data_IF_571508910944
#
_entry.id   IF_571508910944
#
_cell.length_a   1.000
_cell.length_b   1.000
_cell.length_c   1.000
_cell.angle_alpha   90.00
_cell.angle_beta   90.00
_cell.angle_gamma   90.00
#
_symmetry.space_group_name_H-M   'P 1'
#
loop_
_entity.id
_entity.type
_entity.pdbx_description
1 polymer ?
#
# COMPACT_ATOMS: atom_id res chain seq x y z
N UNK A 1 19.50 -18.03 -53.78
CA UNK A 1 20.75 -17.38 -54.13
C UNK A 1 21.02 -16.39 -53.20
N UNK A 2 21.33 -16.78 -52.03
CA UNK A 2 23.36 -16.90 -51.74
C UNK A 2 23.78 -15.49 -51.67
N UNK A 3 24.86 -15.55 -50.81
CA UNK A 3 25.27 -16.05 -49.27
C UNK A 3 26.37 -14.70 -48.55
N UNK A 4 26.60 -15.33 -47.68
CA UNK A 4 27.48 -14.42 -46.85
C UNK A 4 27.50 -13.42 -45.43
N UNK A 5 27.68 -13.72 -44.24
CA UNK A 5 28.50 -14.47 -43.61
C UNK A 5 29.40 -13.58 -42.88
N UNK A 6 29.94 -14.05 -41.60
CA UNK A 6 30.76 -13.72 -40.83
C UNK A 6 30.69 -13.00 -39.65
N UNK A 7 30.63 -12.70 -38.19
CA UNK A 7 31.20 -13.39 -37.25
C UNK A 7 30.81 -13.40 -36.10
N UNK A 8 31.27 -14.32 -35.32
CA UNK A 8 31.15 -14.14 -33.61
C UNK A 8 31.76 -13.51 -33.02
N UNK A 9 31.73 -12.65 -32.22
CA UNK A 9 33.03 -12.25 -30.75
C UNK A 9 32.53 -13.08 -30.04
N UNK A 10 32.91 -13.88 -29.06
CA UNK A 10 32.90 -14.22 -27.70
C UNK A 10 33.87 -13.45 -27.14
N UNK A 11 33.45 -12.59 -26.54
CA UNK A 11 33.96 -11.69 -25.40
C UNK A 11 33.66 -12.39 -23.54
N UNK A 12 35.26 -13.25 -23.21
CA UNK A 12 35.36 -13.23 -21.66
C UNK A 12 34.59 -12.50 -20.98
N UNK A 13 33.52 -12.96 -20.47
CA UNK A 13 33.03 -12.21 -19.05
C UNK A 13 32.97 -13.29 -17.91
N UNK A 14 34.33 -12.85 -17.22
CA UNK A 14 34.16 -13.06 -15.87
C UNK A 14 32.69 -13.05 -15.02
N UNK A 15 32.41 -14.10 -14.31
CA UNK A 15 31.20 -13.80 -13.63
C UNK A 15 31.82 -12.75 -12.56
N UNK A 16 31.05 -11.29 -12.53
CA UNK A 16 31.20 -10.50 -11.76
C UNK A 16 30.12 -11.00 -10.63
N UNK A 17 31.04 -10.53 -9.60
CA UNK A 17 30.00 -10.95 -7.80
C UNK A 17 28.71 -10.42 -8.02
N UNK A 18 27.71 -10.32 -9.06
CA UNK A 18 25.90 -10.15 -8.07
C UNK A 18 25.82 -11.18 -7.28
N UNK A 19 26.29 -10.49 -6.59
CA UNK A 19 25.55 -11.11 -5.06
C UNK A 19 24.50 -11.06 -4.90
N UNK A 20 23.66 -11.73 -4.20
CA UNK A 20 22.31 -12.56 -4.25
C UNK A 20 21.42 -11.57 -3.05
N UNK A 21 21.31 -10.05 -4.54
CA UNK A 21 20.02 -9.26 -3.89
C UNK A 21 19.02 -9.97 -3.86
N UNK A 22 19.25 -10.37 -2.74
CA UNK A 22 17.57 -10.77 -1.90
C UNK A 22 16.19 -9.39 -2.23
N UNK A 23 15.76 -9.85 -3.61
CA UNK A 23 14.35 -9.04 -3.70
C UNK A 23 13.81 -8.40 -2.35
N UNK A 24 14.30 -6.94 -2.29
CA UNK A 24 13.08 -6.30 -1.10
C UNK A 24 11.93 -6.13 -1.52
N UNK A 25 11.17 -6.39 -1.66
CA UNK A 25 9.55 -6.66 -1.65
C UNK A 25 9.32 -4.70 -1.03
N UNK A 26 9.70 -3.97 -1.55
CA UNK A 26 8.91 -3.14 -1.79
C UNK A 26 7.29 -2.74 -2.12
N UNK A 27 7.09 -2.25 -1.31
CA UNK A 27 5.18 -2.19 -1.71
C UNK A 27 4.82 -0.38 -1.04
N UNK A 28 4.54 0.03 -1.99
CA UNK A 28 4.64 1.40 -2.16
C UNK A 28 3.28 1.90 -1.97
N UNK A 29 2.37 2.28 -1.01
CA UNK A 29 0.78 2.01 -1.00
C UNK A 29 0.46 3.46 -1.04
N UNK A 30 -0.45 4.51 -1.56
CA UNK A 30 -0.87 5.55 -1.00
C UNK A 30 -2.53 5.55 -1.07
N UNK A 31 -2.82 5.94 0.10
CA UNK A 31 -4.14 5.54 0.67
C UNK A 31 -4.94 7.19 0.72
N UNK A 32 -6.23 7.40 0.82
CA UNK A 32 -6.53 8.81 0.82
C UNK A 32 -7.09 8.72 2.60
N UNK A 33 -8.55 7.87 1.99
CA UNK A 33 -9.87 7.45 3.32
C UNK A 33 -9.78 6.51 3.82
N UNK A 34 -9.41 5.82 3.68
CA UNK A 34 -9.05 4.74 3.84
C UNK A 34 -7.65 3.44 4.84
N UNK A 35 -7.47 2.88 5.88
CA UNK A 35 -6.44 2.40 6.03
C UNK A 35 -6.49 0.74 5.07
N UNK A 36 -5.50 0.66 4.57
CA UNK A 36 -4.90 -0.36 3.61
C UNK A 36 -5.12 -1.74 3.98
N UNK A 37 -5.41 -2.32 3.24
CA UNK A 37 -5.80 -3.79 3.92
C UNK A 37 -4.79 -4.52 4.80
N UNK A 38 -3.17 -3.88 4.31
CA UNK A 38 -2.23 -4.77 5.10
C UNK A 38 -1.75 -4.96 6.73
N UNK A 39 -2.78 -3.81 7.11
CA UNK A 39 -2.99 -2.94 7.88
C UNK A 39 -4.72 -3.04 8.78
N UNK A 40 -5.33 -4.02 8.22
CA UNK A 40 -6.63 -4.19 9.02
C UNK A 40 -6.62 -4.94 9.68
N UNK A 41 -7.53 -4.81 11.04
CA UNK A 41 -7.93 -5.58 11.47
C UNK A 41 -8.92 -6.69 10.62
N UNK A 42 -9.88 -7.57 11.51
CA UNK A 42 -10.23 -8.32 11.13
C UNK A 42 -11.59 -7.70 11.45
N UNK A 43 -12.28 -6.98 12.38
CA UNK A 43 -13.52 -5.98 12.37
C UNK A 43 -13.61 -4.96 11.52
N UNK A 44 -12.67 -4.02 11.24
CA UNK A 44 -11.99 -3.09 10.18
C UNK A 44 -12.41 -4.17 8.89
N UNK A 45 -11.96 -5.31 8.69
CA UNK A 45 -11.89 -5.84 7.46
C UNK A 45 -13.34 -6.69 7.28
N UNK A 46 -13.88 -6.37 8.05
CA UNK A 46 -15.24 -7.49 7.57
C UNK A 46 -15.97 -6.16 7.30
N UNK A 47 -15.81 -4.84 8.18
CA UNK A 47 -16.85 -4.01 8.07
C UNK A 47 -17.17 -3.02 6.48
N UNK A 48 -15.71 -2.81 6.08
CA UNK A 48 -15.43 -2.56 4.84
C UNK A 48 -15.90 -3.63 3.60
N UNK A 49 -15.41 -4.82 3.73
CA UNK A 49 -15.86 -5.60 3.02
C UNK A 49 -17.24 -6.07 2.77
N UNK A 50 -18.28 -5.89 3.56
CA UNK A 50 -19.52 -6.12 3.77
C UNK A 50 -20.12 -5.16 2.95
N UNK A 51 -19.90 -3.92 3.15
CA UNK A 51 -20.00 -2.84 2.46
C UNK A 51 -20.22 -2.85 1.50
N UNK A 52 -18.67 -3.47 0.56
CA UNK A 52 -18.88 -3.68 -0.61
C UNK A 52 -19.20 -4.67 -1.64
N UNK A 53 -19.74 -5.70 -0.57
CA UNK A 53 -20.55 -6.82 -1.23
C UNK A 53 -22.00 -6.56 -1.36
N UNK A 54 -22.72 -5.74 -0.32
CA UNK A 54 -23.92 -5.33 -0.18
C UNK A 54 -24.30 -4.39 -1.63
N UNK A 55 -23.26 -3.57 -1.44
CA UNK A 55 -23.16 -2.23 -2.81
C UNK A 55 -22.96 -3.09 -4.32
N UNK A 56 -22.34 -3.64 -4.57
CA UNK A 56 -21.80 -4.30 -5.66
C UNK A 56 -22.67 -5.64 -6.04
N UNK A 57 -23.85 -6.36 -5.15
CA UNK A 57 -24.68 -7.35 -5.20
C UNK A 57 -24.03 -8.85 -5.54
N UNK A 58 -22.75 -8.55 -4.87
CA UNK A 58 -22.00 -9.76 -4.55
C UNK A 58 -22.08 -11.03 -3.70
N UNK A 59 -21.78 -12.19 -3.97
CA UNK A 59 -22.38 -13.19 -2.81
C UNK A 59 -21.55 -12.68 -1.47
N UNK A 60 -22.54 -13.18 -0.63
CA UNK A 60 -22.23 -13.32 0.94
C UNK A 60 -21.17 -13.86 1.38
N UNK A 61 -19.74 -13.97 1.00
CA UNK A 61 -18.71 -14.57 1.28
C UNK A 61 -17.99 -13.54 2.09
N UNK A 62 -18.50 -12.78 3.20
CA UNK A 62 -18.05 -11.87 3.89
C UNK A 62 -16.27 -11.95 4.59
N UNK A 63 -16.87 -13.66 4.96
CA UNK A 63 -15.96 -14.21 6.80
C UNK A 63 -14.59 -14.77 5.30
N UNK A 64 -15.06 -15.67 4.67
CA UNK A 64 -13.81 -15.68 3.60
C UNK A 64 -13.01 -14.93 2.89
N UNK A 65 -13.76 -13.96 2.24
CA UNK A 65 -13.06 -13.07 1.94
C UNK A 65 -11.77 -12.31 2.96
N UNK A 66 -12.33 -11.79 4.24
CA UNK A 66 -11.63 -11.25 5.09
C UNK A 66 -10.48 -12.51 5.42
N UNK A 67 -10.51 -13.66 5.80
CA UNK A 67 -9.79 -14.44 5.98
C UNK A 67 -8.62 -14.64 4.57
N UNK A 68 -9.00 -14.71 3.57
CA UNK A 68 -8.22 -14.25 2.49
C UNK A 68 -7.34 -13.25 2.87
N UNK A 69 -7.83 -11.65 2.94
CA UNK A 69 -7.65 -10.99 3.18
C UNK A 69 -5.96 -10.75 4.38
N UNK A 70 -6.75 -10.92 5.55
CA UNK A 70 -5.51 -11.09 6.07
C UNK A 70 -4.89 -12.04 6.38
N UNK A 71 -4.72 -13.21 5.70
CA UNK A 71 -3.69 -14.45 5.31
C UNK A 71 -2.28 -13.73 4.51
N UNK A 72 -3.46 -12.87 3.67
CA UNK A 72 -2.44 -12.44 2.61
C UNK A 72 -1.67 -11.68 3.56
N UNK A 73 -2.25 -10.38 4.39
CA UNK A 73 -1.62 -9.31 5.14
C UNK A 73 -0.46 -9.87 6.10
N UNK A 74 -0.67 -11.00 6.74
CA UNK A 74 0.07 -11.60 7.57
C UNK A 74 1.32 -12.41 6.77
N UNK A 75 1.04 -12.93 5.30
CA UNK A 75 2.51 -13.20 4.44
C UNK A 75 3.34 -11.97 4.06
N UNK A 76 2.69 -10.85 3.99
CA UNK A 76 3.45 -9.57 3.01
C UNK A 76 3.78 -8.80 4.69
N UNK A 77 3.16 -8.64 6.13
CA UNK A 77 3.75 -8.02 7.06
C UNK A 77 4.83 -8.75 7.73
N UNK A 78 6.01 -9.03 7.06
CA UNK A 78 7.23 -9.43 7.39
C UNK A 78 8.43 -8.63 7.21
N UNK A 79 9.46 -9.23 8.15
CA UNK A 79 10.26 -8.60 8.48
C UNK A 79 11.61 -8.41 7.11
N UNK A 80 11.23 -9.75 5.67
CA UNK A 80 12.09 -9.98 4.89
C UNK A 80 11.94 -8.82 3.73
N UNK A 81 10.19 -8.09 4.01
CA UNK A 81 9.57 -7.46 2.87
C UNK A 81 9.67 -5.70 3.61
N UNK A 82 10.11 -4.91 2.65
CA UNK A 82 9.82 -3.43 3.21
C UNK A 82 8.58 -2.70 2.78
N UNK A 83 8.21 -1.85 3.69
CA UNK A 83 6.57 -1.85 3.75
C UNK A 83 6.56 0.26 3.76
N UNK A 84 6.12 0.54 2.68
CA UNK A 84 6.09 2.42 2.57
C UNK A 84 4.66 2.62 2.08
N UNK A 85 3.94 3.41 3.39
CA UNK A 85 2.45 3.62 3.07
C UNK A 85 2.41 5.25 3.40
N UNK A 86 1.69 5.79 2.92
CA UNK A 86 1.54 6.72 3.22
C UNK A 86 -0.32 7.14 2.45
N UNK A 87 -0.37 7.22 4.09
CA UNK A 87 -2.25 7.96 4.48
C UNK A 87 -2.44 9.18 4.18
N UNK A 88 -3.73 10.04 3.64
CA UNK A 88 -4.54 11.04 4.24
C UNK A 88 -5.01 10.72 5.34
N UNK A 89 -4.83 11.83 6.39
CA UNK A 89 -5.21 11.96 7.65
C UNK A 89 -7.00 11.37 7.81
N UNK A 90 -7.48 11.36 6.50
CA UNK A 90 -9.27 11.37 6.54
C UNK A 90 -9.27 9.70 6.64
N UNK A 91 -8.47 8.80 6.70
CA UNK A 91 -8.39 7.18 7.11
C UNK A 91 -8.06 7.08 8.60
N UNK A 92 -7.53 7.91 9.25
CA UNK A 92 -7.92 7.88 10.63
C UNK A 92 -8.74 8.38 11.51
N UNK A 93 -9.79 9.31 10.17
CA UNK A 93 -10.61 9.99 11.18
C UNK A 93 -12.29 8.96 10.62
N UNK A 94 -12.23 8.41 9.49
CA UNK A 94 -13.62 8.10 8.92
C UNK A 94 -13.64 6.38 9.64
N UNK A 95 -14.69 6.29 10.60
CA UNK A 95 -15.41 4.90 10.96
C UNK A 95 -15.78 3.92 10.14
N UNK A 96 -15.23 3.40 9.67
CA UNK A 96 -15.77 2.03 8.52
C UNK A 96 -16.14 0.93 9.42
N UNK A 97 -16.39 0.91 10.99
CA UNK A 97 -16.57 -0.03 11.42
C UNK A 97 -18.24 0.53 11.98
N UNK A 98 -19.20 -0.16 12.65
CA UNK A 98 -20.00 0.06 13.06
C UNK A 98 -19.88 0.48 14.99
N UNK A 99 -19.16 -0.44 15.21
CA UNK A 99 -18.68 0.25 16.55
C UNK A 99 -17.33 1.15 16.58
N UNK A 100 -17.30 1.98 17.76
CA UNK A 100 -16.61 2.84 17.97
C UNK A 100 -14.84 2.15 18.76
N UNK A 101 -15.38 0.94 19.67
CA UNK A 101 -14.34 0.21 20.04
C UNK A 101 -13.65 -0.32 18.78
N UNK A 102 -14.39 -1.01 17.80
CA UNK A 102 -14.03 -1.91 17.10
C UNK A 102 -12.78 -0.58 15.78
N UNK A 103 -13.24 0.62 15.52
CA UNK A 103 -12.14 1.87 14.97
C UNK A 103 -10.98 1.92 16.01
N UNK A 104 -11.48 2.23 17.45
CA UNK A 104 -10.43 2.13 18.34
C UNK A 104 -8.99 0.84 18.23
N UNK A 105 -9.80 -0.43 18.34
CA UNK A 105 -9.05 -1.54 17.93
C UNK A 105 -7.91 -1.26 16.46
N UNK A 106 -9.03 -0.40 15.52
CA UNK A 106 -8.07 -0.64 14.41
C UNK A 106 -6.92 0.69 14.24
N UNK A 107 -7.55 1.88 14.84
CA UNK A 107 -5.97 2.75 15.14
C UNK A 107 -4.64 2.08 16.24
N UNK A 108 -5.36 1.53 17.14
CA UNK A 108 -4.28 0.79 18.00
C UNK A 108 -3.62 -0.30 17.12
N UNK A 109 -4.30 -0.92 16.52
CA UNK A 109 -3.24 -1.57 16.00
C UNK A 109 -2.59 -1.00 14.38
N UNK A 110 -3.02 0.15 13.76
CA UNK A 110 -2.12 0.79 13.27
C UNK A 110 -0.85 1.10 13.85
N UNK A 111 -1.19 1.64 15.43
CA UNK A 111 0.22 2.16 15.81
C UNK A 111 1.23 1.12 16.30
N UNK A 112 0.75 -0.10 16.72
CA UNK A 112 1.21 -1.18 16.41
C UNK A 112 2.05 -1.82 15.14
N UNK A 113 1.74 -1.34 14.31
CA UNK A 113 2.22 -2.18 13.34
C UNK A 113 3.41 -0.52 12.55
N UNK A 114 3.08 0.58 13.00
CA UNK A 114 3.58 1.77 12.81
C UNK A 114 5.08 1.96 13.44
N UNK A 115 5.58 0.93 14.53
CA UNK A 115 6.44 0.33 15.03
C UNK A 115 7.59 -0.59 14.67
N UNK A 116 6.85 -1.55 13.89
CA UNK A 116 7.75 -2.56 12.90
C UNK A 116 8.75 -1.84 12.31
N UNK A 117 10.27 -2.32 12.18
CA UNK A 117 11.21 -1.52 11.53
C UNK A 117 11.45 -2.12 10.58
N UNK A 118 10.65 -2.28 9.59
CA UNK A 118 10.42 -2.72 8.26
C UNK A 118 8.82 -2.19 7.96
N UNK A 119 8.39 -0.94 8.18
CA UNK A 119 7.68 -0.77 8.22
C UNK A 119 7.71 1.15 8.27
N UNK A 120 7.66 1.57 7.44
CA UNK A 120 7.53 3.32 6.82
C UNK A 120 6.19 3.53 6.87
N UNK A 121 5.14 4.11 8.17
CA UNK A 121 4.01 5.04 7.39
C UNK A 121 4.39 6.53 7.47
N UNK A 122 3.91 7.00 6.56
CA UNK A 122 3.59 8.60 6.19
C UNK A 122 1.82 8.85 6.54
N UNK A 123 1.41 10.15 7.39
CA UNK A 123 0.68 10.49 7.23
C UNK A 123 0.52 11.71 6.48
N UNK A 124 -0.48 12.33 5.83
CA UNK A 124 -0.30 13.33 4.74
C UNK A 124 -1.73 14.45 6.06
N UNK A 125 -1.23 14.99 6.47
CA UNK A 125 -1.96 16.26 7.35
C UNK A 125 -2.95 16.70 6.49
N UNK A 126 -4.04 17.31 7.06
CA UNK A 126 -5.61 17.65 6.11
C UNK A 126 -4.80 19.09 6.14
N UNK A 127 -4.11 19.60 7.55
CA UNK A 127 -3.55 21.38 7.24
C UNK A 127 -2.70 21.59 5.50
N UNK A 128 -2.20 20.25 5.11
CA UNK A 128 -1.20 20.77 4.08
C UNK A 128 -1.69 21.20 3.26
N UNK A 129 -1.07 23.09 3.25
CA UNK A 129 -2.02 24.09 2.75
C UNK A 129 -2.32 23.86 1.10
N UNK A 130 -1.75 22.82 0.33
CA UNK A 130 -1.98 22.90 -1.02
C UNK A 130 -2.42 21.38 -1.41
N UNK A 131 -3.87 20.73 -1.65
CA UNK A 131 -3.96 19.42 -2.32
C UNK A 131 -3.01 19.49 -4.24
N UNK A 132 -2.00 20.46 -4.08
CA UNK A 132 -1.51 20.57 -5.55
C UNK A 132 -1.45 18.92 -6.04
N UNK A 133 -1.78 18.37 -7.01
CA UNK A 133 -2.13 16.92 -7.65
C UNK A 133 -2.08 16.00 -6.61
N UNK A 134 -3.21 15.54 -6.24
CA UNK A 134 -3.56 14.92 -5.27
C UNK A 134 -3.99 13.52 -6.32
N UNK A 135 -3.41 12.58 -5.51
CA UNK A 135 -3.57 10.84 -6.31
C UNK A 135 -4.95 11.36 -5.92
N UNK A 136 -5.99 11.11 -7.49
CA UNK A 136 -7.57 11.25 -7.03
C UNK A 136 -8.03 9.87 -6.59
N UNK A 137 -6.97 8.89 -6.49
CA UNK A 137 -7.53 7.60 -6.12
C UNK A 137 -6.36 6.86 -5.65
N UNK A 138 -6.65 5.94 -4.28
CA UNK A 138 -5.06 5.23 -4.10
C UNK A 138 -4.60 4.02 -4.88
N UNK A 139 -3.28 3.68 -4.56
CA UNK A 139 -2.74 2.83 -5.59
C UNK A 139 -1.74 2.43 -5.03
N UNK A 140 -1.34 1.01 -5.74
CA UNK A 140 -0.53 -0.12 -5.09
C UNK A 140 0.62 -0.27 -5.98
N UNK A 141 1.74 -0.34 -5.50
CA UNK A 141 3.11 -0.50 -6.86
C UNK A 141 3.94 -1.50 -5.89
N UNK A 142 4.16 -2.95 -7.15
CA UNK A 142 4.12 -4.45 -6.57
C UNK A 142 5.49 -4.58 -7.52
N UNK A 143 6.58 -5.18 -6.83
CA UNK A 143 8.26 -5.22 -7.46
C UNK A 143 8.69 -4.08 -8.76
N UNK A 144 7.81 -2.66 -8.67
CA UNK A 144 8.31 -1.60 -9.33
C UNK A 144 8.05 -2.54 -10.68
N UNK A 145 6.71 -2.94 -10.74
CA UNK A 145 6.62 -3.99 -12.25
C UNK A 145 5.09 -3.76 -12.38
N UNK A 146 4.36 -3.58 -11.70
CA UNK A 146 3.10 -3.45 -11.27
C UNK A 146 2.13 -2.34 -10.65
N UNK A 147 1.38 -1.39 -11.32
CA UNK A 147 0.65 -0.82 -10.51
C UNK A 147 -0.74 -0.95 -10.72
N UNK A 148 -1.27 -1.08 -9.13
CA UNK A 148 -2.92 -1.25 -9.55
C UNK A 148 -3.84 -0.16 -8.87
N UNK A 149 -4.63 0.21 -9.02
CA UNK A 149 -5.51 1.37 -9.12
C UNK A 149 -6.74 0.61 -9.01
N UNK A 150 -7.62 0.42 -7.97
CA UNK A 150 -8.97 0.02 -7.90
C UNK A 150 -9.99 1.26 -7.92
N UNK A 151 -11.33 0.59 -8.53
CA UNK A 151 -12.70 1.76 -9.00
C UNK A 151 -13.38 0.35 -7.95
N UNK A 152 -14.94 1.00 -7.86
CA UNK A 152 -15.70 -0.13 -7.28
C UNK A 152 -16.23 -1.07 -7.99
N UNK A 153 -15.97 -0.78 -9.62
CA UNK A 153 -16.21 -1.86 -10.30
C UNK A 153 -15.60 -2.10 -11.23
N UNK A 154 -13.93 -1.88 -11.02
CA UNK A 154 -13.04 -2.23 -12.14
C UNK A 154 -11.40 -2.08 -11.37
N UNK A 155 -10.91 -3.41 -11.80
CA UNK A 155 -9.36 -2.23 -11.53
C UNK A 155 -8.32 -2.23 -13.02
N UNK A 156 -7.36 -1.15 -12.67
CA UNK A 156 -6.72 -0.59 -13.75
C UNK A 156 -5.37 -1.18 -13.23
N UNK A 157 -4.77 -2.07 -14.20
CA UNK A 157 -3.41 -2.46 -13.87
C UNK A 157 -2.50 -1.96 -15.44
N UNK A 158 -1.72 -1.03 -14.57
CA UNK A 158 -0.37 -0.16 -14.90
C UNK A 158 0.91 -1.33 -15.27
N UNK A 159 1.42 -1.63 -16.15
CA UNK A 159 2.70 -2.48 -16.37
C UNK A 159 3.42 -1.69 -17.87
N UNK A 160 3.36 -0.37 -17.93
CA UNK A 160 4.41 0.57 -18.56
C UNK A 160 5.17 0.93 -17.57
N UNK A 161 6.48 0.74 -18.01
CA UNK A 161 7.40 1.01 -17.12
C UNK A 161 7.36 2.75 -17.11
N UNK A 162 7.51 3.62 -18.13
CA UNK A 162 7.30 4.69 -17.80
C UNK A 162 6.08 5.26 -17.02
N UNK A 163 5.00 5.01 -17.18
CA UNK A 163 3.82 4.82 -16.02
C UNK A 163 4.43 4.68 -14.82
N UNK A 164 4.96 3.28 -14.66
CA UNK A 164 5.11 2.98 -13.21
C UNK A 164 5.78 3.98 -12.81
N UNK A 165 6.90 4.24 -13.55
CA UNK A 165 7.76 5.74 -13.08
C UNK A 165 7.19 6.83 -12.74
N UNK A 166 5.79 7.65 -13.26
CA UNK A 166 5.18 8.26 -12.90
C UNK A 166 4.95 8.20 -11.36
N UNK A 167 4.17 6.69 -11.19
CA UNK A 167 3.13 6.59 -9.72
C UNK A 167 4.75 6.38 -8.68
N UNK A 168 5.85 6.06 -9.08
CA UNK A 168 6.86 6.14 -8.11
C UNK A 168 6.95 7.66 -7.43
N UNK A 169 7.00 8.37 -8.61
CA UNK A 169 7.24 9.81 -8.48
C UNK A 169 6.27 10.17 -7.93
N UNK A 170 4.96 10.39 -8.03
CA UNK A 170 3.71 10.97 -7.14
C UNK A 170 4.06 10.55 -5.96
N UNK A 171 4.24 8.66 -6.03
CA UNK A 171 4.42 7.98 -3.99
C UNK A 171 5.39 8.90 -3.81
N UNK A 172 6.55 9.62 -4.05
CA UNK A 172 7.44 9.95 -3.86
C UNK A 172 7.21 11.69 -3.32
N UNK A 173 6.58 12.20 -3.99
CA UNK A 173 6.13 13.50 -3.74
C UNK A 173 4.96 13.04 -2.80
N UNK A 174 4.18 12.54 -2.70
CA UNK A 174 3.18 12.11 -1.27
C UNK A 174 3.91 12.17 0.07
N UNK A 175 5.16 11.22 0.17
CA UNK A 175 6.08 11.03 1.40
C UNK A 175 6.91 11.98 1.50
N UNK A 176 6.99 13.20 0.97
CA UNK A 176 7.47 14.49 1.30
C UNK A 176 6.66 15.27 1.71
N UNK A 177 5.34 15.36 1.62
CA UNK A 177 3.99 15.91 2.29
C UNK A 177 3.59 15.33 3.48
N UNK A 178 4.28 14.02 3.84
CA UNK A 178 4.07 13.57 4.92
C UNK A 178 4.42 13.89 6.28
N UNK A 179 4.02 13.76 7.33
CA UNK A 179 5.04 13.45 8.75
C UNK A 179 4.92 11.87 8.83
N UNK A 180 6.17 11.75 9.08
CA UNK A 180 6.42 10.02 9.49
C UNK A 180 7.00 9.75 11.42
N UNK A 181 7.29 8.63 11.54
CA UNK A 181 8.03 8.56 12.89
C UNK A 181 7.02 8.91 13.87
N UNK A 182 7.59 9.70 14.69
CA UNK A 182 6.95 9.98 15.88
C UNK A 182 5.46 11.11 15.56
N UNK A 183 5.66 11.81 14.95
CA UNK A 183 5.21 13.10 14.45
C UNK A 183 3.56 11.74 13.42
N UNK A 184 3.76 11.06 12.95
CA UNK A 184 2.65 10.26 12.72
C UNK A 184 2.25 9.40 13.61
N UNK A 185 2.88 8.79 14.31
CA UNK A 185 2.30 8.04 15.87
C UNK A 185 1.48 9.01 16.57
N UNK A 186 1.92 10.67 16.38
CA UNK A 186 1.14 11.00 17.78
C UNK A 186 -0.07 11.23 17.15
N UNK A 187 -0.41 11.93 15.63
CA UNK A 187 -1.66 11.82 14.57
C UNK A 187 -2.70 10.26 14.91
N UNK A 188 -2.05 9.48 15.05
CA UNK A 188 -2.93 8.18 15.06
C UNK A 188 -3.15 7.90 16.49
N UNK A 189 -2.44 7.95 17.50
CA UNK A 189 -2.63 8.58 19.01
C UNK A 189 -3.70 9.59 18.95
N UNK A 190 -3.95 10.70 18.47
CA UNK A 190 -4.99 11.53 18.82
C UNK A 190 -6.11 11.08 18.41
N UNK A 191 -6.60 10.96 17.30
CA UNK A 191 -7.31 10.15 16.36
C UNK A 191 -7.93 9.08 17.27
N UNK A 192 -7.17 7.66 18.19
CA UNK A 192 -7.44 7.20 18.97
C UNK A 192 -8.37 7.24 20.28
N UNK A 193 -7.84 8.46 20.23
CA UNK A 193 -7.82 9.37 21.72
C UNK A 193 -9.92 9.98 21.37
N UNK A 194 -9.82 10.31 20.55
CA UNK A 194 -11.27 10.61 20.37
C UNK A 194 -11.93 9.59 19.70
N UNK A 195 -11.69 8.46 19.64
CA UNK A 195 -12.56 6.86 19.03
C UNK A 195 -13.50 6.50 19.73
#
# INVERSE_FOLDING_TARGET
MAHAGCRRHEGDRRPGRRDRLRRLHTVPTHELNIIPGLFQTRAYASAVTAFWRQFLNAPDDVADAVELKLARAARTLVPTNRIAVVLGAEALQYRYTGSPADHAEQLAHLLRVSRLPFVSLGIVPLSSAVRTGSATTGFWIFDEAVVRIETPTAAIKVTRPTEIQLHLRLFAHQQGRAVHGAAARRMIAAALADA
#
